data_IF_696186832996
#
_entry.id   IF_696186832996
#
_cell.length_a   1.000
_cell.length_b   1.000
_cell.length_c   1.000
_cell.angle_alpha   90.00
_cell.angle_beta   90.00
_cell.angle_gamma   90.00
#
_symmetry.space_group_name_H-M   'P 1'
#
loop_
_entity.id
_entity.type
_entity.pdbx_description
1 polymer ?
#
# COMPACT_ATOMS: atom_id res chain seq x y z
N UNK A 1 -23.76 18.78 2.57
CA UNK A 1 -22.73 19.40 1.99
C UNK A 1 -21.35 18.85 1.33
N UNK A 2 -21.34 17.96 0.42
CA UNK A 2 -20.12 16.52 -0.15
C UNK A 2 -18.78 17.66 -0.49
N UNK A 3 -18.19 17.22 0.03
CA UNK A 3 -16.44 17.44 -0.01
C UNK A 3 -15.61 17.62 -1.10
N UNK A 4 -16.18 19.66 -0.97
CA UNK A 4 -15.20 20.22 -2.13
C UNK A 4 -13.98 20.25 -2.22
N UNK A 5 -13.25 19.65 -0.71
CA UNK A 5 -12.03 19.71 -0.19
C UNK A 5 -11.29 18.91 -0.85
N UNK A 6 -11.99 17.37 -1.18
CA UNK A 6 -11.51 16.45 -1.62
C UNK A 6 -11.46 16.58 -3.22
N UNK A 7 -11.89 17.33 -3.91
CA UNK A 7 -12.54 17.54 -5.16
C UNK A 7 -10.99 18.95 -5.50
N UNK A 8 -10.89 19.83 -4.54
CA UNK A 8 -9.74 20.04 -4.37
C UNK A 8 -8.36 19.87 -4.28
N UNK A 9 -8.21 18.71 -3.90
CA UNK A 9 -7.64 18.08 -3.30
C UNK A 9 -7.00 17.19 -4.42
N UNK A 10 -8.01 16.37 -5.17
CA UNK A 10 -7.65 15.19 -6.55
C UNK A 10 -6.70 16.52 -7.54
N UNK A 11 -7.27 17.76 -7.51
CA UNK A 11 -6.90 19.07 -8.55
C UNK A 11 -5.43 19.75 -8.41
N UNK A 12 -5.26 19.46 -6.90
CA UNK A 12 -3.74 19.86 -6.53
C UNK A 12 -2.86 19.13 -6.00
N UNK A 13 -3.08 17.29 -6.73
CA UNK A 13 -2.10 16.00 -6.56
C UNK A 13 -1.05 16.26 -7.52
N UNK A 14 0.18 16.87 -6.63
CA UNK A 14 1.32 16.54 -7.01
C UNK A 14 1.67 15.09 -6.90
N UNK A 15 1.01 13.81 -7.99
CA UNK A 15 1.34 12.71 -7.78
C UNK A 15 2.63 11.97 -7.94
N UNK A 16 3.52 13.51 -8.05
CA UNK A 16 4.90 12.85 -7.84
C UNK A 16 5.35 13.18 -6.36
N UNK A 17 5.43 12.18 -5.11
CA UNK A 17 6.32 11.84 -3.94
C UNK A 17 7.00 11.46 -3.63
N UNK A 18 8.37 12.08 -3.81
CA UNK A 18 9.40 11.39 -3.40
C UNK A 18 9.51 10.44 -2.44
N UNK A 19 9.85 9.33 -2.26
CA UNK A 19 9.79 8.53 -1.26
C UNK A 19 11.35 8.63 -0.68
N UNK A 20 11.58 8.22 0.96
CA UNK A 20 12.64 8.80 1.57
C UNK A 20 13.67 7.45 0.53
N UNK A 21 15.23 8.18 0.92
CA UNK A 21 16.35 7.60 0.61
C UNK A 21 16.46 6.04 2.17
N UNK A 22 15.61 6.29 3.16
CA UNK A 22 16.07 5.86 5.01
C UNK A 22 15.15 4.49 4.36
N UNK A 23 13.57 5.20 3.76
CA UNK A 23 12.34 4.41 3.68
C UNK A 23 12.50 2.59 2.43
N UNK A 24 13.40 3.34 1.38
CA UNK A 24 14.05 2.61 0.85
C UNK A 24 14.82 1.36 1.17
N UNK A 25 15.81 2.33 1.87
CA UNK A 25 17.08 1.28 1.93
C UNK A 25 16.25 -0.05 2.96
N UNK A 26 15.39 0.27 4.51
CA UNK A 26 14.69 -0.33 5.54
C UNK A 26 13.89 -1.10 4.72
N UNK A 27 13.06 -1.31 4.34
CA UNK A 27 12.48 -2.16 2.80
C UNK A 27 13.32 -3.00 2.21
N UNK A 28 14.22 -2.55 1.72
CA UNK A 28 14.95 -3.65 0.62
C UNK A 28 15.92 -4.61 1.23
N UNK A 29 16.86 -4.02 2.70
CA UNK A 29 16.94 -4.90 3.46
C UNK A 29 16.76 -5.91 3.71
N UNK A 30 15.32 -5.60 4.14
CA UNK A 30 14.82 -7.01 4.99
C UNK A 30 14.39 -8.63 3.76
N UNK A 31 14.56 -7.44 2.14
CA UNK A 31 14.63 -8.82 1.49
C UNK A 31 16.17 -9.94 1.29
N UNK A 32 17.23 -8.64 2.03
CA UNK A 32 18.18 -9.30 1.59
C UNK A 32 18.62 -10.45 2.64
N UNK A 33 18.20 -9.16 3.79
CA UNK A 33 18.30 -10.45 5.06
C UNK A 33 17.62 -11.48 5.24
N UNK A 34 16.63 -12.03 4.68
CA UNK A 34 15.65 -13.37 4.05
C UNK A 34 16.52 -14.00 3.68
N UNK A 35 17.23 -13.47 1.94
CA UNK A 35 17.96 -13.81 1.30
C UNK A 35 19.18 -13.02 0.46
N UNK A 36 19.80 -13.60 0.42
CA UNK A 36 21.21 -12.55 0.01
C UNK A 36 21.28 -12.26 -1.53
N UNK A 37 20.86 -13.05 -2.45
CA UNK A 37 21.18 -13.21 -3.89
C UNK A 37 19.87 -13.12 -4.05
N UNK A 38 18.86 -12.44 -3.52
CA UNK A 38 17.32 -12.22 -3.88
C UNK A 38 17.25 -10.85 -5.44
N UNK A 39 18.61 -9.95 -5.23
CA UNK A 39 18.82 -8.99 -6.44
C UNK A 39 19.94 -9.76 -7.51
N UNK A 40 20.53 -11.18 -7.08
CA UNK A 40 21.78 -11.16 -7.63
C UNK A 40 21.20 -11.95 -9.43
N UNK A 41 22.58 -11.29 -10.20
CA UNK A 41 21.88 -12.04 -11.86
C UNK A 41 20.51 -11.41 -12.28
N UNK A 42 19.77 -10.30 -11.67
CA UNK A 42 18.48 -10.23 -11.96
C UNK A 42 18.49 -8.45 -12.82
N UNK A 43 17.39 -8.67 -13.62
CA UNK A 43 17.38 -7.16 -14.40
C UNK A 43 15.76 -6.10 -13.46
N UNK A 44 16.70 -5.48 -13.03
CA UNK A 44 15.29 -4.33 -12.23
C UNK A 44 15.05 -3.36 -13.37
N UNK A 45 13.74 -3.17 -12.75
CA UNK A 45 12.83 -2.05 -13.74
C UNK A 45 12.37 -0.68 -12.44
N UNK A 46 12.68 0.07 -13.01
CA UNK A 46 11.86 1.19 -11.92
C UNK A 46 11.05 1.90 -12.82
N UNK A 47 9.85 2.00 -12.99
CA UNK A 47 9.12 2.32 -14.56
C UNK A 47 8.25 3.70 -14.29
N UNK A 48 8.23 4.18 -13.32
CA UNK A 48 8.09 5.48 -12.53
C UNK A 48 8.88 6.08 -11.93
N UNK A 49 10.11 6.39 -11.97
CA UNK A 49 11.07 6.41 -11.02
C UNK A 49 12.19 7.33 -12.57
N UNK A 50 11.69 8.99 -12.35
CA UNK A 50 12.98 9.50 -12.53
C UNK A 50 13.84 9.62 -12.33
N UNK A 51 15.02 9.02 -12.72
CA UNK A 51 16.19 8.49 -12.54
C UNK A 51 17.12 10.14 -11.90
N UNK A 52 16.73 11.27 -12.21
CA UNK A 52 17.73 12.50 -11.74
C UNK A 52 17.42 12.63 -10.60
N UNK A 53 16.10 12.23 -10.20
CA UNK A 53 15.12 12.86 -8.88
C UNK A 53 15.34 11.70 -7.75
N UNK A 54 14.36 10.62 -8.38
CA UNK A 54 13.92 9.42 -7.87
C UNK A 54 15.24 8.77 -6.49
N UNK A 55 15.17 8.51 -5.29
CA UNK A 55 16.17 7.84 -4.51
C UNK A 55 15.76 6.68 -4.55
N UNK A 56 14.76 6.21 -5.50
CA UNK A 56 14.96 4.25 -6.25
C UNK A 56 16.51 4.11 -6.64
N UNK A 57 16.38 4.82 -7.92
CA UNK A 57 17.39 4.97 -8.89
C UNK A 57 18.67 4.94 -7.98
N UNK A 58 18.88 5.98 -7.40
CA UNK A 58 20.23 6.26 -6.36
C UNK A 58 20.35 5.02 -5.56
N UNK A 59 19.23 4.31 -4.90
CA UNK A 59 19.62 3.20 -3.76
C UNK A 59 20.14 2.16 -5.26
N UNK A 60 19.23 1.77 -5.75
CA UNK A 60 19.90 0.77 -6.75
C UNK A 60 21.20 0.89 -7.51
N UNK A 61 21.52 1.80 -8.17
CA UNK A 61 22.37 2.46 -8.24
C UNK A 61 23.87 2.14 -7.49
N UNK A 62 23.63 2.51 -6.27
CA UNK A 62 25.14 2.64 -5.07
C UNK A 62 25.20 1.42 -4.66
N UNK A 63 23.94 0.56 -4.47
CA UNK A 63 24.25 -0.87 -4.64
C UNK A 63 24.23 -1.97 -5.54
N UNK A 64 24.40 -1.17 -6.64
CA UNK A 64 24.62 -2.22 -7.54
C UNK A 64 25.15 -3.84 -7.69
N UNK A 65 26.84 -2.79 -7.51
CA UNK A 65 27.32 -4.14 -7.28
C UNK A 65 27.31 -5.29 -6.18
N UNK A 66 27.20 -4.30 -4.84
CA UNK A 66 27.00 -5.19 -3.78
C UNK A 66 25.88 -6.50 -4.23
N UNK A 67 24.50 -5.70 -4.68
CA UNK A 67 23.45 -6.81 -4.67
C UNK A 67 23.81 -7.88 -6.00
N UNK A 68 24.72 -7.84 -6.59
CA UNK A 68 24.87 -8.44 -7.70
C UNK A 68 24.26 -8.36 -9.33
N UNK A 69 23.82 -7.09 -8.69
CA UNK A 69 22.39 -6.95 -9.79
C UNK A 69 22.82 -6.42 -11.60
N UNK A 70 22.50 -7.37 -12.51
CA UNK A 70 22.87 -7.93 -13.99
C UNK A 70 22.54 -6.50 -14.87
N UNK A 71 20.90 -5.67 -14.51
CA UNK A 71 20.77 -4.55 -15.23
C UNK A 71 19.61 -3.86 -14.29
N UNK A 72 20.17 -2.64 -14.20
CA UNK A 72 19.16 -1.93 -13.88
C UNK A 72 18.42 -0.77 -15.10
N UNK A 73 16.91 -0.94 -14.89
CA UNK A 73 16.28 -0.03 -16.18
C UNK A 73 15.70 1.23 -15.03
N UNK A 74 15.36 2.31 -15.32
CA UNK A 74 14.74 3.31 -15.41
C UNK A 74 14.00 3.97 -15.92
N UNK A 75 12.92 5.04 -16.02
CA UNK A 75 12.27 5.58 -16.89
C UNK A 75 11.33 6.29 -16.12
N UNK A 76 11.44 7.95 -16.89
CA UNK A 76 10.77 8.94 -16.56
C UNK A 76 9.24 9.37 -17.57
N UNK A 77 8.51 9.82 -16.93
CA UNK A 77 7.10 10.32 -17.40
C UNK A 77 7.64 11.35 -18.26
N UNK A 78 7.07 11.77 -20.16
CA UNK A 78 7.55 13.13 -20.55
C UNK A 78 6.92 14.33 -19.35
N UNK A 79 7.65 15.45 -19.32
CA UNK A 79 6.98 16.65 -18.53
C UNK A 79 5.83 17.61 -19.08
N UNK A 80 5.41 17.44 -20.07
CA UNK A 80 4.02 17.77 -20.89
C UNK A 80 3.02 16.47 -20.81
N UNK A 81 3.43 15.14 -20.55
CA UNK A 81 2.23 14.30 -19.99
C UNK A 81 2.07 14.56 -19.06
N UNK A 82 2.88 14.73 -17.63
CA UNK A 82 2.56 15.28 -16.33
C UNK A 82 1.16 16.24 -16.35
N UNK A 83 0.19 16.13 -15.81
CA UNK A 83 -0.62 17.11 -14.78
C UNK A 83 -0.07 18.60 -14.02
N UNK A 84 1.13 18.70 -14.64
CA UNK A 84 1.59 19.29 -13.93
C UNK A 84 1.33 21.36 -14.89
N UNK A 85 1.23 22.32 -14.01
CA UNK A 85 0.80 23.41 -14.56
C UNK A 85 2.51 23.86 -14.44
N UNK A 86 3.32 23.67 -14.03
CA UNK A 86 4.96 24.54 -13.65
C UNK A 86 5.34 24.31 -14.97
N UNK A 87 6.05 25.12 -16.06
CA UNK A 87 6.89 25.05 -17.28
C UNK A 87 7.97 23.72 -16.76
N UNK A 88 8.32 22.90 -17.28
CA UNK A 88 9.29 22.50 -16.93
C UNK A 88 10.75 23.30 -17.20
N UNK A 89 11.68 23.13 -16.40
CA UNK A 89 12.97 24.17 -17.00
C UNK A 89 13.97 22.79 -16.98
N UNK A 90 14.77 22.78 -17.86
CA UNK A 90 16.08 22.00 -18.11
C UNK A 90 16.96 22.25 -17.42
N UNK A 91 17.67 21.08 -16.79
CA UNK A 91 18.74 21.12 -15.74
C UNK A 91 20.12 21.90 -16.29
N UNK A 92 20.72 22.11 -15.70
CA UNK A 92 22.17 22.80 -16.41
C UNK A 92 22.98 21.25 -17.36
N UNK A 93 22.61 20.44 -16.33
CA UNK A 93 23.76 19.10 -16.60
C UNK A 93 23.03 18.42 -18.20
N UNK A 94 21.78 18.68 -18.19
CA UNK A 94 20.59 18.14 -19.51
C UNK A 94 21.24 19.02 -20.40
N UNK A 95 21.28 20.42 -20.82
CA UNK A 95 21.68 21.32 -21.32
C UNK A 95 22.46 21.24 -22.27
N UNK A 96 23.94 20.62 -21.50
CA UNK A 96 25.02 20.57 -21.35
C UNK A 96 25.35 18.91 -22.25
N UNK A 97 24.69 17.79 -22.50
CA UNK A 97 24.63 16.49 -22.49
C UNK A 97 24.90 16.72 -24.11
N UNK A 98 25.68 16.02 -25.09
CA UNK A 98 25.54 16.43 -26.62
C UNK A 98 24.16 15.68 -26.86
N UNK A 99 23.51 14.44 -26.46
CA UNK A 99 22.10 14.09 -26.81
C UNK A 99 20.84 15.06 -26.53
N UNK A 100 21.14 16.03 -25.58
CA UNK A 100 20.39 17.04 -25.35
C UNK A 100 19.39 17.40 -26.67
N UNK A 101 18.17 17.50 -26.39
CA UNK A 101 17.26 18.01 -27.47
C UNK A 101 15.59 18.14 -26.41
N UNK A 102 15.39 20.01 -26.73
CA UNK A 102 14.74 20.49 -25.91
C UNK A 102 12.98 20.04 -26.38
N UNK A 103 12.97 19.82 -27.64
CA UNK A 103 11.53 19.30 -27.68
C UNK A 103 11.49 17.47 -27.54
N UNK A 104 12.44 16.85 -27.34
CA UNK A 104 12.12 15.60 -27.23
C UNK A 104 11.75 15.39 -25.56
N UNK A 105 12.81 16.17 -24.85
CA UNK A 105 13.22 16.87 -23.29
C UNK A 105 11.72 16.73 -22.77
N UNK A 106 10.69 17.53 -23.04
CA UNK A 106 9.45 17.54 -22.95
C UNK A 106 8.38 16.93 -23.51
N UNK A 107 8.56 16.24 -24.58
CA UNK A 107 7.64 15.37 -25.07
C UNK A 107 7.53 13.82 -24.93
N UNK A 108 9.13 13.22 -24.83
CA UNK A 108 9.69 12.25 -24.57
C UNK A 108 10.02 11.83 -22.96
N UNK A 109 9.44 10.75 -22.67
CA UNK A 109 10.46 9.68 -21.46
C UNK A 109 11.62 9.87 -22.07
N UNK A 110 12.49 9.27 -20.72
CA UNK A 110 13.81 8.68 -20.69
C UNK A 110 13.99 7.42 -20.34
N UNK A 111 15.11 6.61 -20.72
CA UNK A 111 15.22 5.84 -19.98
C UNK A 111 16.59 5.60 -19.81
N UNK A 112 16.94 5.44 -18.41
CA UNK A 112 18.57 5.07 -18.12
C UNK A 112 18.51 3.41 -18.00
N UNK A 113 19.85 3.22 -18.68
CA UNK A 113 20.67 2.01 -18.08
C UNK A 113 22.00 1.57 -17.20
N UNK A 114 21.74 0.67 -16.41
CA UNK A 114 23.35 0.38 -16.34
C UNK A 114 23.28 -1.10 -16.06
N UNK A 115 24.89 -1.32 -16.78
CA UNK A 115 25.08 -2.26 -16.39
C UNK A 115 26.56 -2.79 -15.96
N UNK A 116 27.41 -1.82 -16.48
CA UNK A 116 28.70 -1.88 -15.88
C UNK A 116 29.03 -0.71 -15.57
N UNK A 117 30.50 -0.94 -15.21
CA UNK A 117 31.06 0.42 -14.59
C UNK A 117 31.61 0.69 -16.91
N UNK A 118 31.28 2.16 -16.98
CA UNK A 118 31.21 2.32 -18.04
C UNK A 118 32.42 3.08 -18.59
N UNK A 119 32.98 4.06 -17.46
CA UNK A 119 33.55 5.34 -17.39
C UNK A 119 34.97 4.69 -16.70
N UNK A 120 35.07 3.69 -16.27
CA UNK A 120 36.48 2.51 -15.94
C UNK A 120 37.32 3.21 -14.96
N UNK A 121 36.55 3.88 -13.97
CA UNK A 121 37.07 4.81 -12.73
C UNK A 121 37.14 3.56 -11.68
N UNK A 122 36.84 2.42 -11.92
CA UNK A 122 36.97 0.87 -10.73
C UNK A 122 35.77 1.43 -9.55
N UNK A 123 34.70 1.79 -9.82
CA UNK A 123 33.36 2.66 -9.36
C UNK A 123 32.01 2.64 -10.27
N UNK A 124 30.72 1.64 -9.26
CA UNK A 124 29.60 2.09 -10.24
C UNK A 124 29.25 2.78 -9.53
N UNK A 125 28.53 4.29 -10.10
CA UNK A 125 27.84 5.25 -10.01
C UNK A 125 26.52 5.68 -10.63
N UNK A 126 26.45 6.77 -10.15
CA UNK A 126 25.39 7.55 -10.89
C UNK A 126 25.90 8.25 -12.73
N UNK A 127 27.54 8.47 -12.84
CA UNK A 127 27.51 8.69 -13.88
C UNK A 127 27.86 7.28 -15.07
N UNK A 128 27.56 6.37 -14.59
CA UNK A 128 28.22 4.81 -15.46
C UNK A 128 26.41 4.75 -15.84
N UNK A 129 25.32 5.36 -15.61
CA UNK A 129 24.00 5.75 -16.35
C UNK A 129 24.01 5.68 -17.70
N UNK A 130 23.71 4.93 -18.74
CA UNK A 130 23.29 5.77 -20.18
C UNK A 130 21.86 5.65 -19.78
N UNK A 131 21.71 7.53 -21.03
CA UNK A 131 20.82 7.10 -21.19
C UNK A 131 20.29 7.79 -22.49
N UNK A 132 19.16 7.49 -23.50
CA UNK A 132 18.09 7.72 -23.98
C UNK A 132 16.78 8.48 -23.97
N UNK A 133 16.28 9.17 -25.11
CA UNK A 133 15.02 9.25 -25.35
C UNK A 133 13.92 7.97 -25.58
N UNK A 134 13.04 7.84 -24.77
CA UNK A 134 12.13 6.56 -25.13
C UNK A 134 11.14 7.64 -26.32
N UNK A 135 10.84 6.85 -27.17
CA UNK A 135 10.22 7.26 -28.67
C UNK A 135 8.88 7.33 -28.20
N UNK A 136 8.29 7.18 -27.02
CA UNK A 136 6.78 7.73 -26.38
C UNK A 136 7.05 8.40 -25.67
N UNK A 137 6.02 8.67 -24.49
CA UNK A 137 6.17 9.26 -23.62
C UNK A 137 6.37 8.67 -22.01
N UNK A 138 7.06 7.62 -22.27
CA UNK A 138 7.36 6.89 -21.08
C UNK A 138 5.90 6.24 -19.99
N UNK A 139 4.73 6.00 -20.52
CA UNK A 139 3.85 5.83 -20.21
C UNK A 139 4.24 3.86 -20.13
N UNK A 140 3.52 3.62 -18.31
CA UNK A 140 3.90 1.93 -18.55
C UNK A 140 3.15 1.33 -19.24
N UNK A 141 1.83 2.00 -19.95
CA UNK A 141 0.51 1.11 -20.90
C UNK A 141 1.56 1.11 -22.42
N UNK A 142 3.01 1.61 -22.71
CA UNK A 142 2.95 1.91 -24.29
C UNK A 142 3.79 0.23 -24.44
N UNK A 143 3.74 0.15 -25.68
CA UNK A 143 4.58 -0.96 -25.91
C UNK A 143 5.83 -1.36 -25.67
N UNK A 144 6.59 0.02 -25.88
CA UNK A 144 7.83 -0.01 -25.70
C UNK A 144 8.28 0.00 -24.09
N UNK A 145 7.19 0.36 -23.16
CA UNK A 145 7.61 -0.09 -21.92
C UNK A 145 7.17 -1.51 -20.87
N UNK A 146 6.36 -1.78 -22.05
CA UNK A 146 5.66 -3.10 -21.84
C UNK A 146 7.14 -4.14 -22.12
N UNK A 147 8.05 -3.96 -23.51
CA UNK A 147 8.88 -4.96 -24.08
C UNK A 147 9.99 -4.37 -22.32
N UNK A 148 10.11 -3.69 -21.99
CA UNK A 148 11.00 -3.52 -20.82
C UNK A 148 10.78 -4.02 -19.65
N UNK A 149 9.16 -3.77 -19.53
CA UNK A 149 8.38 -5.16 -17.73
C UNK A 149 8.66 -6.56 -18.16
N UNK A 150 9.18 -6.68 -19.84
CA UNK A 150 9.10 -8.21 -20.20
C UNK A 150 10.46 -8.75 -20.09
N UNK A 151 11.12 -7.88 -19.95
CA UNK A 151 13.05 -7.82 -20.06
C UNK A 151 13.28 -7.79 -18.40
N UNK A 152 12.34 -7.31 -17.44
CA UNK A 152 12.67 -7.61 -16.76
C UNK A 152 12.25 -8.55 -15.29
N UNK A 153 13.24 -9.18 -14.47
CA UNK A 153 12.83 -9.98 -13.71
C UNK A 153 11.95 -9.64 -12.26
N UNK A 154 12.50 -8.33 -11.96
CA UNK A 154 11.63 -7.60 -10.55
C UNK A 154 10.96 -6.20 -11.01
N UNK A 155 10.44 -5.61 -10.63
CA UNK A 155 9.92 -4.02 -10.26
C UNK A 155 9.53 -3.47 -9.30
N UNK A 156 10.43 -2.64 -9.34
CA UNK A 156 10.28 -1.79 -8.07
C UNK A 156 10.01 -0.20 -7.80
N UNK A 157 9.37 0.09 -7.48
CA UNK A 157 8.78 1.69 -7.89
C UNK A 157 7.96 1.93 -6.72
N UNK A 158 6.98 3.53 -7.13
CA UNK A 158 6.37 4.25 -6.18
C UNK A 158 5.23 4.72 -7.59
N UNK A 159 4.03 3.65 -8.28
CA UNK A 159 3.52 3.94 -8.92
C UNK A 159 2.71 5.26 -8.57
N UNK A 160 1.81 6.01 -9.55
CA UNK A 160 1.07 6.45 -9.47
C UNK A 160 -0.06 6.35 -8.92
N UNK A 161 -0.75 6.52 -7.90
CA UNK A 161 -1.78 6.11 -7.17
C UNK A 161 -3.50 5.97 -7.75
N UNK A 162 -3.60 7.71 -8.48
CA UNK A 162 -4.59 7.19 -9.24
C UNK A 162 -4.67 6.26 -10.17
N UNK A 163 -3.77 5.93 -11.07
CA UNK A 163 -3.88 4.46 -11.29
C UNK A 163 -3.24 3.28 -11.03
N UNK A 164 -2.92 3.11 -9.76
CA UNK A 164 -2.34 1.91 -9.65
C UNK A 164 -2.93 0.23 -9.52
N UNK A 165 -4.31 0.64 -9.53
CA UNK A 165 -4.60 -0.77 -10.16
C UNK A 165 -4.45 -1.20 -11.63
N UNK A 166 -4.56 -0.47 -12.10
CA UNK A 166 -4.50 -0.51 -13.63
C UNK A 166 -2.83 -0.83 -13.63
N UNK A 167 -1.50 -0.38 -13.00
CA UNK A 167 -0.66 -0.58 -12.88
C UNK A 167 -0.59 -2.06 -12.24
N UNK A 168 -0.63 -2.35 -10.74
CA UNK A 168 -0.57 -3.51 -10.32
C UNK A 168 -1.15 -4.91 -11.23
N UNK A 169 -2.19 -4.44 -12.41
CA UNK A 169 -2.55 -5.57 -13.16
C UNK A 169 -1.83 -5.73 -14.28
N UNK A 170 -0.76 -4.73 -14.56
CA UNK A 170 -0.18 -4.29 -15.51
C UNK A 170 1.50 -5.52 -14.96
N UNK A 171 1.65 -5.38 -14.02
CA UNK A 171 2.56 -6.81 -13.27
C UNK A 171 2.06 -7.72 -13.04
N UNK A 172 0.87 -8.06 -12.51
CA UNK A 172 0.14 -8.86 -12.22
C UNK A 172 -0.32 -10.18 -13.35
N UNK A 173 -0.37 -9.55 -14.88
CA UNK A 173 -0.64 -9.92 -16.27
C UNK A 173 0.79 -10.30 -16.87
N UNK A 174 1.80 -9.96 -16.48
CA UNK A 174 3.24 -10.26 -17.25
C UNK A 174 3.89 -11.44 -15.64
N UNK A 175 3.43 -11.65 -14.71
CA UNK A 175 3.83 -12.74 -13.71
C UNK A 175 5.50 -12.10 -13.47
N UNK A 176 5.44 -10.64 -13.09
CA UNK A 176 6.45 -10.04 -12.27
C UNK A 176 6.61 -10.10 -10.98
N UNK A 177 7.88 -10.26 -10.36
CA UNK A 177 8.07 -10.01 -9.21
C UNK A 177 8.20 -8.37 -8.74
N UNK A 178 7.78 -7.79 -7.92
CA UNK A 178 7.66 -6.52 -7.38
C UNK A 178 7.62 -6.26 -6.32
N UNK A 179 8.06 -5.42 -5.66
CA UNK A 179 8.52 -4.55 -4.57
C UNK A 179 7.65 -2.80 -4.76
N UNK A 180 6.38 -2.29 -4.50
CA UNK A 180 5.51 -1.42 -4.73
C UNK A 180 4.95 -0.87 -3.93
N UNK A 181 4.75 0.70 -3.87
CA UNK A 181 4.30 1.51 -2.93
C UNK A 181 2.63 1.80 -3.15
N UNK A 182 1.49 1.67 -2.32
CA UNK A 182 0.07 1.63 -2.63
C UNK A 182 -0.26 2.06 -1.49
N UNK A 183 -1.47 2.84 -1.69
CA UNK A 183 -2.71 3.39 -0.27
C UNK A 183 -2.79 2.01 0.32
N UNK A 184 -3.08 2.29 1.70
CA UNK A 184 -3.02 1.12 2.60
C UNK A 184 -5.03 0.75 2.66
N UNK A 185 -5.48 1.57 2.05
CA UNK A 185 -7.02 1.45 1.82
C UNK A 185 -7.14 0.33 0.62
N UNK A 186 -6.15 0.38 -0.14
CA UNK A 186 -6.27 -0.15 -1.42
C UNK A 186 -6.74 -2.00 -1.20
N UNK A 187 -5.54 -2.15 -0.05
CA UNK A 187 -5.08 -3.56 0.38
C UNK A 187 -7.05 -4.34 0.41
N UNK A 188 -7.95 -3.54 1.00
CA UNK A 188 -9.19 -4.31 1.50
C UNK A 188 -10.07 -3.98 0.51
N UNK A 189 -9.68 -3.06 -0.84
CA UNK A 189 -10.58 -3.45 -2.14
C UNK A 189 -10.84 -4.46 -2.89
N UNK A 190 -12.33 -4.63 -3.23
CA UNK A 190 -12.88 -5.50 -4.15
C UNK A 190 -11.53 -6.37 -4.93
N UNK A 191 -10.44 -5.47 -5.34
CA UNK A 191 -9.86 -5.76 -6.95
C UNK A 191 -8.55 -5.90 -6.25
N UNK A 192 -8.09 -5.71 -4.93
CA UNK A 192 -6.85 -5.91 -4.69
C UNK A 192 -6.64 -7.73 -3.59
N UNK A 193 -7.88 -7.43 -2.51
CA UNK A 193 -7.80 -8.45 -1.78
C UNK A 193 -8.04 -9.80 -1.86
N UNK A 194 -8.62 -10.11 -3.18
CA UNK A 194 -8.61 -11.52 -3.85
C UNK A 194 -7.12 -11.95 -4.08
N UNK A 195 -6.18 -11.39 -4.39
CA UNK A 195 -4.60 -11.07 -5.05
C UNK A 195 -3.90 -11.48 -3.52
N UNK A 196 -4.27 -10.91 -2.41
CA UNK A 196 -4.06 -11.23 -1.03
C UNK A 196 -4.31 -12.42 -0.43
N UNK A 197 -5.59 -12.99 -0.76
CA UNK A 197 -6.32 -14.26 -0.19
C UNK A 197 -5.57 -15.35 -0.57
N UNK A 198 -5.19 -15.18 -2.27
CA UNK A 198 -4.53 -16.44 -2.84
C UNK A 198 -2.89 -16.28 -2.94
N UNK A 199 -2.74 -15.98 -1.57
CA UNK A 199 -0.92 -15.46 -1.35
C UNK A 199 -0.12 -14.73 -2.75
N UNK A 200 -1.03 -13.82 -3.66
CA UNK A 200 -0.01 -13.56 -5.09
C UNK A 200 0.62 -12.30 -4.68
N UNK A 201 0.18 -11.60 -3.41
CA UNK A 201 0.83 -10.30 -3.08
C UNK A 201 0.45 -10.29 -1.78
N UNK A 202 1.30 -9.79 -0.86
CA UNK A 202 1.24 -9.43 0.72
C UNK A 202 2.34 -8.23 0.89
N UNK A 203 2.00 -7.73 2.18
CA UNK A 203 2.30 -6.30 2.54
C UNK A 203 3.79 -6.38 3.29
N UNK A 204 4.41 -5.59 2.52
CA UNK A 204 6.14 -5.78 2.91
C UNK A 204 6.57 -5.56 4.18
N UNK A 205 7.96 -5.29 4.54
CA UNK A 205 8.29 -5.09 5.77
C UNK A 205 8.04 -3.92 6.93
N UNK A 206 7.77 -2.99 6.34
CA UNK A 206 7.55 -1.99 7.07
C UNK A 206 5.91 -1.69 7.62
N UNK A 207 5.61 -1.34 9.08
CA UNK A 207 4.27 -1.91 9.69
C UNK A 207 2.92 -0.46 8.61
N UNK A 208 2.02 -1.43 8.66
CA UNK A 208 1.04 -0.59 8.35
C UNK A 208 0.49 0.72 9.75
N UNK A 209 1.66 0.62 10.81
CA UNK A 209 1.15 1.40 11.68
C UNK A 209 2.06 2.60 11.15
N UNK A 210 3.02 2.80 10.65
CA UNK A 210 4.22 3.79 10.05
C UNK A 210 3.11 4.50 8.96
N UNK A 211 3.21 5.33 8.80
CA UNK A 211 2.99 6.37 7.80
C UNK A 211 4.40 6.88 6.99
N UNK A 212 4.45 6.50 5.59
CA UNK A 212 5.65 6.64 4.72
C UNK A 212 5.60 8.35 4.77
N UNK A 213 6.89 9.14 4.61
CA UNK A 213 6.84 10.49 4.66
C UNK A 213 7.59 10.51 3.43
N UNK A 214 7.23 11.45 2.31
CA UNK A 214 7.34 11.81 1.19
C UNK A 214 8.17 13.24 0.95
N UNK A 215 9.14 13.51 0.36
CA UNK A 215 9.62 14.88 0.30
C UNK A 215 8.52 15.85 -0.46
N UNK A 216 8.34 17.08 -0.18
CA UNK A 216 7.47 17.96 -0.95
C UNK A 216 8.31 18.91 -1.92
N UNK A 217 8.17 18.83 -3.49
CA UNK A 217 8.37 19.89 -4.15
C UNK A 217 8.58 20.88 -3.92
N UNK A 218 7.53 22.05 -3.77
CA UNK A 218 7.58 22.87 -3.28
C UNK A 218 7.11 23.63 -1.58
N UNK A 219 8.28 23.42 -0.96
CA UNK A 219 8.30 23.56 0.50
C UNK A 219 7.99 24.90 0.77
N UNK A 220 8.28 26.23 0.32
CA UNK A 220 7.99 27.51 -0.06
C UNK A 220 6.42 28.11 -0.19
N UNK A 221 5.74 27.23 -0.80
CA UNK A 221 4.59 27.84 -1.25
C UNK A 221 3.69 27.09 0.00
N UNK A 222 4.17 25.94 0.28
CA UNK A 222 2.79 25.26 1.70
C UNK A 222 3.83 26.02 3.16
N UNK A 223 4.43 26.81 3.01
CA UNK A 223 5.19 27.35 4.36
C UNK A 223 3.94 28.78 4.36
N UNK A 224 4.27 29.74 3.34
CA UNK A 224 3.75 30.39 3.02
C UNK A 224 1.75 30.42 3.31
N UNK A 225 1.49 29.27 2.85
CA UNK A 225 0.09 29.62 2.98
C UNK A 225 -0.67 28.71 4.47
N UNK A 226 0.35 28.95 5.39
CA UNK A 226 0.19 28.70 6.56
C UNK A 226 -0.80 27.62 6.98
N UNK A 227 -1.23 27.20 6.26
CA UNK A 227 -2.20 25.70 6.44
C UNK A 227 -1.25 24.32 6.16
N UNK A 228 -0.96 24.32 6.88
CA UNK A 228 0.26 23.26 7.75
C UNK A 228 -0.75 21.88 8.51
N UNK A 229 -1.59 21.42 7.88
CA UNK A 229 -2.71 20.39 7.90
C UNK A 229 -2.03 19.60 8.66
N UNK A 230 -2.62 18.17 9.44
CA UNK A 230 -2.30 17.01 9.30
C UNK A 230 -1.87 16.34 8.96
N UNK A 231 -1.83 16.34 7.22
CA UNK A 231 -1.46 15.76 6.20
C UNK A 231 0.03 15.59 6.45
N UNK A 232 0.94 16.70 7.14
CA UNK A 232 2.17 16.86 7.02
C UNK A 232 2.93 16.72 8.28
N UNK A 233 4.39 16.75 8.93
CA UNK A 233 4.95 16.65 9.28
C UNK A 233 5.92 17.45 9.43
N UNK A 234 6.60 18.45 10.32
CA UNK A 234 7.97 18.73 10.32
C UNK A 234 8.85 18.11 10.80
N UNK A 235 9.95 17.67 10.56
CA UNK A 235 11.06 17.14 10.90
C UNK A 235 12.54 18.19 10.84
N UNK A 236 13.23 18.39 11.96
CA UNK A 236 14.39 19.62 11.17
C UNK A 236 14.14 20.55 10.86
N UNK A 237 13.30 21.53 10.73
CA UNK A 237 12.89 22.47 9.73
C UNK A 237 12.69 21.98 8.29
N UNK A 238 12.37 20.97 7.56
CA UNK A 238 11.84 20.35 6.01
C UNK A 238 9.97 19.82 6.63
N UNK A 239 9.60 20.24 5.85
CA UNK A 239 8.38 19.90 5.59
C UNK A 239 8.23 18.53 4.55
N UNK A 240 7.61 17.11 5.06
CA UNK A 240 6.83 15.96 4.42
C UNK A 240 5.30 16.23 4.70
N UNK A 241 5.34 15.22 3.41
CA UNK A 241 3.78 15.03 3.24
C UNK A 241 3.56 13.21 4.14
N UNK A 242 2.70 12.98 4.91
CA UNK A 242 2.07 11.99 5.27
C UNK A 242 1.37 11.04 4.45
N UNK A 243 1.59 10.07 4.12
CA UNK A 243 1.01 9.37 3.04
C UNK A 243 0.27 8.10 3.90
N UNK A 244 -0.90 7.64 3.92
CA UNK A 244 -1.49 6.77 4.19
C UNK A 244 -0.96 5.12 3.28
N UNK A 245 0.80 5.31 3.07
CA UNK A 245 0.88 4.23 2.47
C UNK A 245 1.31 3.47 2.64
N UNK A 246 1.71 2.26 2.07
CA UNK A 246 2.03 1.14 2.20
C UNK A 246 3.49 0.19 1.32
N UNK A 247 3.93 -0.59 1.66
CA UNK A 247 4.91 -1.49 0.69
C UNK A 247 3.90 -2.62 0.53
N UNK A 248 3.78 -3.61 -0.86
CA UNK A 248 3.35 -4.52 -0.95
C UNK A 248 3.86 -5.50 -1.88
N UNK A 249 4.05 -6.39 -1.95
CA UNK A 249 5.05 -7.28 -3.02
C UNK A 249 4.69 -8.86 -2.92
N UNK A 250 5.50 -9.65 -3.97
CA UNK A 250 5.61 -10.81 -3.88
C UNK A 250 6.45 -11.70 -3.56
N UNK A 251 7.81 -11.01 -3.19
CA UNK A 251 8.90 -11.78 -3.07
C UNK A 251 8.92 -11.76 -1.28
N UNK A 252 9.02 -12.69 -0.76
CA UNK A 252 9.75 -13.15 0.41
C UNK A 252 10.45 -13.00 1.30
N UNK A 253 10.22 -11.93 2.74
CA UNK A 253 10.92 -11.49 3.72
C UNK A 253 10.68 -12.12 4.88
N UNK A 254 11.41 -12.17 6.19
CA UNK A 254 11.53 -12.81 7.32
C UNK A 254 10.37 -12.74 8.15
N UNK A 255 9.95 -11.08 8.03
CA UNK A 255 8.86 -10.49 8.62
C UNK A 255 7.56 -11.77 8.32
N UNK A 256 7.63 -11.98 7.44
CA UNK A 256 6.53 -12.74 7.15
C UNK A 256 6.07 -14.17 7.71
N UNK A 257 6.99 -14.78 7.91
CA UNK A 257 7.43 -16.14 8.53
C UNK A 257 7.68 -16.14 9.81
N UNK A 258 7.67 -14.76 10.93
CA UNK A 258 7.69 -14.81 11.70
C UNK A 258 6.13 -14.72 12.32
N UNK A 259 5.99 -16.27 13.47
CA UNK A 259 5.12 -16.50 14.31
C UNK A 259 4.15 -15.71 15.11
N UNK A 260 2.98 -15.30 15.30
CA UNK A 260 2.68 -14.67 16.54
C UNK A 260 2.38 -15.20 17.28
N UNK A 261 2.73 -14.72 18.35
CA UNK A 261 3.06 -15.42 19.69
C UNK A 261 1.97 -14.42 20.53
N UNK A 262 0.46 -16.03 20.69
CA UNK A 262 -0.30 -15.95 21.18
C UNK A 262 -0.94 -16.37 22.47
N UNK A 263 -2.03 -15.71 23.11
CA UNK A 263 -2.43 -16.80 24.36
C UNK A 263 -3.43 -16.93 23.93
N UNK A 264 -4.18 -18.34 25.06
CA UNK A 264 -5.22 -18.56 24.96
C UNK A 264 -6.40 -17.79 25.02
N UNK A 265 -7.50 -18.20 24.76
CA UNK A 265 -8.96 -17.31 25.03
C UNK A 265 -8.85 -16.71 26.68
N UNK A 266 -8.73 -17.51 27.18
CA UNK A 266 -9.00 -17.40 28.72
C UNK A 266 -7.89 -16.43 29.08
N UNK A 267 -6.80 -16.59 28.68
CA UNK A 267 -5.49 -15.83 29.18
C UNK A 267 -5.84 -14.32 28.61
N UNK A 268 -6.04 -14.47 27.46
CA UNK A 268 -6.66 -13.08 27.12
C UNK A 268 -7.64 -12.62 27.48
N UNK A 269 -8.75 -12.79 27.98
CA UNK A 269 -9.08 -12.61 29.15
C UNK A 269 -8.72 -11.76 29.96
N UNK A 270 -7.97 -12.46 30.91
CA UNK A 270 -7.45 -12.67 31.83
C UNK A 270 -6.48 -11.35 31.77
N UNK A 271 -5.60 -11.05 31.03
CA UNK A 271 -3.81 -10.94 31.11
C UNK A 271 -3.81 -9.49 29.90
N UNK A 272 -5.12 -9.54 28.90
CA UNK A 272 -5.06 -8.80 27.99
C UNK A 272 -4.87 -7.41 28.52
N UNK A 273 -3.91 -6.24 27.90
CA UNK A 273 -3.72 -4.90 28.32
C UNK A 273 -5.15 -3.88 27.48
N UNK A 274 -5.78 -4.68 26.88
CA UNK A 274 -6.87 -4.35 26.11
C UNK A 274 -8.13 -4.18 26.90
N UNK A 275 -8.95 -3.69 27.69
CA UNK A 275 -10.66 -3.46 28.13
C UNK A 275 -11.22 -4.20 27.77
N UNK A 276 -11.56 -3.80 26.73
CA UNK A 276 -12.49 -4.61 25.92
C UNK A 276 -12.49 -6.24 25.65
N UNK A 277 -11.50 -6.71 25.31
CA UNK A 277 -11.28 -7.91 26.01
C UNK A 277 -11.34 -8.43 27.00
N UNK A 278 -11.46 -7.78 28.27
CA UNK A 278 -11.15 -8.16 29.52
C UNK A 278 -12.86 -8.51 30.15
N UNK A 279 -13.21 -6.93 29.72
CA UNK A 279 -14.71 -6.17 29.86
C UNK A 279 -15.71 -7.32 29.46
N UNK A 280 -15.99 -7.70 28.04
CA UNK A 280 -16.70 -7.77 27.27
C UNK A 280 -16.05 -9.66 26.40
N UNK A 281 -14.88 -10.40 26.41
CA UNK A 281 -13.78 -10.96 26.15
C UNK A 281 -14.27 -11.09 24.19
N UNK A 282 -14.76 -12.17 23.88
CA UNK A 282 -15.20 -11.93 22.24
C UNK A 282 -16.48 -12.10 21.58
N UNK A 283 -16.85 -11.31 21.16
CA UNK A 283 -17.88 -11.18 20.52
C UNK A 283 -18.27 -12.26 19.52
N UNK A 284 -19.71 -12.86 19.22
CA UNK A 284 -19.96 -13.38 17.90
C UNK A 284 -20.23 -12.28 17.30
N UNK A 285 -20.05 -12.29 15.88
CA UNK A 285 -20.79 -11.61 14.81
C UNK A 285 -22.05 -11.97 14.80
N UNK A 286 -23.71 -10.83 14.77
CA UNK A 286 -25.27 -11.28 14.51
C UNK A 286 -24.91 -11.92 13.10
N UNK A 287 -24.40 -11.36 12.09
CA UNK A 287 -24.42 -12.00 10.52
C UNK A 287 -23.44 -12.88 9.70
N UNK A 288 -22.22 -13.33 10.37
CA UNK A 288 -21.05 -13.74 10.42
C UNK A 288 -20.97 -15.17 11.38
N UNK A 289 -20.69 -16.40 10.93
CA UNK A 289 -20.22 -17.51 11.56
C UNK A 289 -18.67 -17.38 12.31
N UNK A 290 -18.30 -16.17 13.26
CA UNK A 290 -17.24 -15.61 13.19
C UNK A 290 -17.60 -15.01 14.63
N UNK A 291 -16.32 -14.97 15.36
CA UNK A 291 -15.64 -14.06 16.62
C UNK A 291 -15.22 -13.06 15.92
N UNK A 292 -15.72 -11.55 16.95
CA UNK A 292 -14.69 -10.31 16.46
C UNK A 292 -13.25 -10.66 17.61
N UNK A 293 -12.42 -10.30 16.66
CA UNK A 293 -11.06 -10.11 17.93
C UNK A 293 -10.73 -8.44 17.17
N UNK A 294 -10.53 -7.38 18.38
CA UNK A 294 -10.52 -6.34 17.82
C UNK A 294 -8.83 -6.12 17.87
N UNK A 295 -8.01 -6.83 18.17
CA UNK A 295 -6.80 -6.28 18.18
C UNK A 295 -6.21 -7.88 17.68
N UNK A 296 -4.74 -7.94 17.19
CA UNK A 296 -4.00 -8.59 16.58
C UNK A 296 -3.53 -9.66 17.75
N UNK A 297 -2.51 -8.78 18.80
CA UNK A 297 -2.18 -9.08 19.84
C UNK A 297 -3.19 -10.33 20.94
N UNK A 298 -4.27 -10.24 20.26
CA UNK A 298 -5.72 -10.59 20.91
C UNK A 298 -6.23 -12.08 20.62
N UNK A 299 -5.86 -12.30 19.63
CA UNK A 299 -6.14 -13.16 18.72
C UNK A 299 -5.67 -14.79 19.53
N UNK A 300 -6.69 -15.57 19.71
CA UNK A 300 -6.76 -16.39 20.98
C UNK A 300 -6.01 -17.52 19.77
N UNK A 301 -5.14 -18.33 20.65
CA UNK A 301 -4.28 -19.60 20.55
C UNK A 301 -4.64 -21.00 20.29
N UNK A 302 -6.33 -21.25 20.78
CA UNK A 302 -6.66 -22.20 20.91
C UNK A 302 -8.32 -21.85 20.65
N UNK A 303 -8.48 -21.12 19.66
CA UNK A 303 -10.07 -21.04 19.17
C UNK A 303 -9.97 -21.43 17.41
N UNK A 304 -10.94 -22.59 17.59
CA UNK A 304 -10.61 -23.58 16.50
C UNK A 304 -11.62 -23.12 14.55
N UNK A 305 -12.49 -21.97 15.24
CA UNK A 305 -13.32 -20.98 14.06
C UNK A 305 -13.11 -19.82 13.50
N UNK A 306 -13.24 -19.38 12.98
CA UNK A 306 -13.29 -18.10 11.80
C UNK A 306 -13.83 -17.14 13.12
N UNK A 307 -12.18 -15.83 12.74
CA UNK A 307 -12.48 -15.00 13.11
C UNK A 307 -12.11 -13.75 12.53
N UNK A 308 -12.81 -12.60 12.96
CA UNK A 308 -12.72 -11.12 12.18
C UNK A 308 -11.81 -10.38 13.01
N UNK A 309 -10.78 -9.97 12.37
CA UNK A 309 -9.66 -9.33 12.45
C UNK A 309 -9.38 -8.06 12.03
N UNK A 310 -8.78 -6.97 12.25
CA UNK A 310 -8.75 -5.40 11.53
C UNK A 310 -7.86 -5.45 10.25
N UNK A 311 -8.31 -4.91 9.47
CA UNK A 311 -7.10 -5.16 7.82
C UNK A 311 -5.37 -4.67 8.61
N UNK A 312 -5.23 -4.18 9.66
CA UNK A 312 -3.92 -4.17 9.90
C UNK A 312 -3.34 -5.58 10.45
N UNK A 313 -3.73 -6.60 10.44
CA UNK A 313 -3.06 -8.32 10.97
C UNK A 313 -2.60 -8.40 9.26
N UNK A 314 -3.00 -7.68 8.24
CA UNK A 314 -1.92 -8.05 7.23
C UNK A 314 -1.02 -8.42 7.29
N UNK A 315 -0.42 -7.00 7.56
CA UNK A 315 1.14 -6.51 7.89
C UNK A 315 1.81 -7.97 8.56
N UNK A 316 0.97 -8.52 9.54
CA UNK A 316 1.59 -9.70 10.83
C UNK A 316 1.51 -10.97 10.05
N UNK A 317 0.67 -10.81 8.70
CA UNK A 317 -0.24 -12.72 8.32
C UNK A 317 0.95 -13.28 8.54
N UNK A 318 1.24 -14.42 8.90
CA UNK A 318 2.27 -15.63 8.98
C UNK A 318 1.26 -16.31 8.07
N UNK A 319 1.96 -17.44 7.00
CA UNK A 319 1.15 -18.14 5.83
C UNK A 319 0.91 -19.02 6.37
N UNK A 320 1.91 -19.96 7.39
CA UNK A 320 2.26 -20.94 7.55
C UNK A 320 1.26 -21.21 9.50
N UNK A 321 0.95 -20.20 9.93
CA UNK A 321 0.11 -19.97 11.38
C UNK A 321 -1.20 -19.92 10.99
N UNK A 322 -1.47 -18.68 9.91
CA UNK A 322 -3.03 -18.74 9.65
C UNK A 322 -3.56 -18.92 8.10
N UNK A 323 -5.39 -19.28 8.19
CA UNK A 323 -5.80 -19.10 6.90
C UNK A 323 -6.24 -17.94 6.69
N UNK A 324 -6.12 -16.97 5.57
CA UNK A 324 -7.01 -16.10 4.96
C UNK A 324 -8.41 -16.71 4.23
N UNK A 325 -9.64 -16.60 5.03
CA UNK A 325 -11.39 -16.59 4.65
C UNK A 325 -11.66 -15.82 3.74
N UNK A 326 -11.52 -14.69 4.10
CA UNK A 326 -12.30 -13.75 3.19
C UNK A 326 -12.14 -12.40 3.98
N UNK A 327 -12.92 -11.88 3.77
CA UNK A 327 -13.08 -10.32 3.88
C UNK A 327 -14.28 -9.59 4.10
N UNK A 328 -15.22 -8.50 4.55
CA UNK A 328 -16.12 -8.07 4.45
C UNK A 328 -16.40 -6.81 3.56
N UNK A 329 -15.74 -6.84 2.73
CA UNK A 329 -15.65 -6.05 1.20
C UNK A 329 -16.67 -7.09 0.43
N UNK A 330 -17.37 -6.22 -0.59
CA UNK A 330 -18.70 -7.20 -1.51
C UNK A 330 -17.80 -8.41 -2.31
N UNK A 331 -16.46 -8.52 -2.42
CA UNK A 331 -16.21 -9.28 -3.29
C UNK A 331 -15.17 -10.63 -2.43
N UNK A 332 -15.24 -11.04 -1.89
CA UNK A 332 -14.53 -11.72 -0.81
C UNK A 332 -15.49 -12.44 0.27
N UNK A 333 -17.10 -12.21 -0.21
CA UNK A 333 -18.03 -13.26 0.88
C UNK A 333 -18.84 -14.39 0.32
N UNK A 334 -17.56 -15.55 -0.98
CA UNK A 334 -17.91 -16.04 -1.60
C UNK A 334 -17.73 -17.48 -0.37
N UNK A 335 -16.97 -17.28 0.74
CA UNK A 335 -16.95 -18.52 1.56
C UNK A 335 -18.29 -17.84 2.95
N UNK A 336 -18.99 -17.30 2.90
CA UNK A 336 -19.98 -16.59 3.28
C UNK A 336 -21.31 -16.58 2.70
N UNK A 337 -21.91 -17.64 2.45
CA UNK A 337 -23.47 -17.69 1.86
C UNK A 337 -24.48 -17.21 2.07
N UNK A 338 -24.28 -17.36 3.55
CA UNK A 338 -25.96 -16.94 3.99
C UNK A 338 -25.70 -16.14 4.64
N UNK A 339 -25.12 -14.75 4.65
CA UNK A 339 -24.89 -13.81 5.54
C UNK A 339 -26.21 -13.15 5.55
N UNK A 340 -26.66 -12.78 7.07
CA UNK A 340 -27.90 -12.18 7.85
C UNK A 340 -27.67 -10.33 6.63
N UNK A 341 -29.36 -10.65 6.23
CA UNK A 341 -29.48 -9.13 5.87
C UNK A 341 -30.49 -8.21 6.66
N UNK A 342 -30.46 -7.01 6.82
CA UNK A 342 -30.82 -5.64 7.80
C UNK A 342 -31.71 -4.84 6.99
N UNK A 343 -32.97 -5.57 6.15
CA UNK A 343 -33.31 -4.80 5.33
C UNK A 343 -34.63 -4.58 5.91
N UNK A 344 -35.09 -4.65 6.79
CA UNK A 344 -35.86 -4.44 8.08
C UNK A 344 -35.76 -3.63 9.08
N UNK A 345 -33.86 -3.26 8.95
CA UNK A 345 -33.60 -2.28 10.45
C UNK A 345 -33.38 -1.03 9.81
N UNK A 346 -33.30 -0.30 10.68
CA UNK A 346 -32.97 1.69 10.43
C UNK A 346 -32.04 2.02 11.39
N UNK A 347 -31.01 2.66 10.82
CA UNK A 347 -29.98 3.26 11.91
C UNK A 347 -30.95 4.79 12.67
N UNK A 348 -30.43 4.62 13.88
CA UNK A 348 -30.34 5.43 14.71
C UNK A 348 -29.79 6.15 15.87
N UNK A 349 -29.20 7.55 16.21
CA UNK A 349 -28.55 7.92 17.26
C UNK A 349 -28.93 7.52 18.63
N UNK A 350 -27.75 7.90 19.39
CA UNK A 350 -27.88 7.16 20.86
C UNK A 350 -28.81 8.29 21.57
N UNK A 351 -29.10 9.17 20.72
CA UNK A 351 -30.37 10.18 21.23
C UNK A 351 -31.43 9.57 20.65
N UNK A 352 -31.53 8.78 20.40
CA UNK A 352 -33.12 7.96 19.79
C UNK A 352 -33.81 8.19 18.32
N UNK A 353 -33.53 9.33 18.02
CA UNK A 353 -33.66 10.11 16.36
C UNK A 353 -33.17 8.88 15.64
N UNK A 354 -34.16 8.57 14.80
CA UNK A 354 -33.21 8.01 13.16
C UNK A 354 -32.55 8.78 12.71
N UNK A 355 -31.88 8.77 12.22
CA UNK A 355 -30.74 9.27 10.90
C UNK A 355 -31.71 9.32 9.42
N UNK A 356 -32.49 8.60 9.55
CA UNK A 356 -33.48 8.60 7.88
C UNK A 356 -32.50 6.91 6.98
N UNK A 357 -30.98 6.55 7.34
CA UNK A 357 -30.49 6.15 6.73
C UNK A 357 -31.38 4.26 7.14
N UNK A 358 -31.75 3.27 6.24
CA UNK A 358 -31.90 1.97 6.43
C UNK A 358 -30.85 1.11 6.64
N UNK A 359 -31.31 -0.52 7.32
CA UNK A 359 -30.21 -0.64 7.76
C UNK A 359 -29.64 -1.77 6.55
N UNK A 360 -29.73 -1.32 5.29
CA UNK A 360 -29.04 -1.70 3.68
C UNK A 360 -27.57 -1.14 3.94
N UNK A 361 -27.30 0.17 4.61
CA UNK A 361 -26.46 0.04 4.92
C UNK A 361 -25.14 -0.57 5.45
N UNK A 362 -25.50 -1.29 6.59
CA UNK A 362 -25.15 -2.65 7.11
C UNK A 362 -25.03 -3.82 6.55
N UNK A 363 -25.43 -3.94 5.93
CA UNK A 363 -25.55 -5.82 5.14
C UNK A 363 -24.14 -6.37 4.65
N UNK A 364 -23.14 -5.88 4.65
CA UNK A 364 -22.07 -6.08 4.27
C UNK A 364 -21.00 -6.12 5.59
N UNK A 365 -21.23 -4.89 6.38
CA UNK A 365 -20.44 -4.80 7.57
C UNK A 365 -20.26 -5.46 8.52
N UNK A 366 -19.52 -6.20 9.24
CA UNK A 366 -19.33 -6.57 10.76
C UNK A 366 -20.22 -6.27 11.30
N UNK A 367 -21.36 -6.90 12.30
CA UNK A 367 -22.39 -6.63 13.13
C UNK A 367 -22.49 -7.63 14.43
N UNK A 368 -22.24 -6.77 15.63
CA UNK A 368 -22.29 -7.45 17.35
C UNK A 368 -24.05 -7.32 17.42
N UNK A 369 -24.52 -7.63 17.82
CA UNK A 369 -25.38 -7.26 19.09
C UNK A 369 -25.52 -6.95 19.99
N UNK A 370 -25.11 -5.38 20.32
CA UNK A 370 -24.58 -4.22 21.13
C UNK A 370 -25.32 -3.02 21.03
N UNK A 371 -25.38 -2.41 21.93
CA UNK A 371 -25.56 -0.93 21.76
C UNK A 371 -24.03 -0.36 22.68
N UNK A 372 -23.20 0.50 22.52
CA UNK A 372 -22.18 0.94 22.96
C UNK A 372 -22.01 2.50 23.51
N UNK A 373 -23.02 3.15 23.48
CA UNK A 373 -23.70 4.18 24.26
C UNK A 373 -23.18 5.30 23.54
N UNK A 374 -22.01 4.96 22.65
CA UNK A 374 -21.56 5.98 21.92
C UNK A 374 -21.93 6.41 20.49
N UNK A 375 -21.74 4.76 19.51
CA UNK A 375 -21.99 4.93 18.06
C UNK A 375 -23.77 5.18 17.99
N UNK A 376 -23.94 5.10 16.66
CA UNK A 376 -25.49 4.83 15.89
C UNK A 376 -25.30 3.49 16.11
N UNK A 377 -25.97 3.03 16.02
CA UNK A 377 -26.92 1.72 16.33
C UNK A 377 -28.11 1.18 14.87
N UNK A 378 -28.25 -0.02 14.60
CA UNK A 378 -29.32 -0.24 13.81
C UNK A 378 -30.64 -1.05 15.01
N UNK A 379 -32.11 -0.72 14.61
CA UNK A 379 -32.71 -1.72 15.60
C UNK A 379 -34.18 -2.03 14.46
N UNK A 380 -34.34 -2.93 14.39
CA UNK A 380 -35.80 -3.33 14.08
C UNK A 380 -36.71 -2.76 14.74
N UNK A 381 -37.97 -2.99 14.32
CA UNK A 381 -39.83 -3.51 14.66
C UNK A 381 -39.71 -4.52 16.20
N UNK A 382 -39.06 -5.24 16.18
CA UNK A 382 -38.72 -6.57 17.23
C UNK A 382 -38.00 -6.08 18.24
N UNK A 383 -37.09 -4.71 18.22
CA UNK A 383 -36.13 -4.18 19.20
C UNK A 383 -35.16 -4.56 19.37
N UNK A 384 -34.21 -6.00 18.42
CA UNK A 384 -33.12 -6.60 17.72
C UNK A 384 -32.42 -5.32 17.15
N UNK A 385 -30.88 -5.39 18.30
CA UNK A 385 -30.31 -4.05 18.08
C UNK A 385 -28.93 -4.59 17.50
N UNK A 386 -28.19 -3.98 16.73
CA UNK A 386 -26.89 -4.36 15.94
C UNK A 386 -26.25 -3.15 15.91
N UNK A 387 -24.84 -3.06 16.10
CA UNK A 387 -23.38 -2.21 15.86
C UNK A 387 -22.88 -2.79 14.61
N UNK A 388 -22.76 -1.83 13.70
CA UNK A 388 -21.55 -1.87 12.57
C UNK A 388 -19.98 -1.82 13.20
N UNK A 389 -19.21 -2.67 13.17
CA UNK A 389 -18.14 -2.44 12.89
C UNK A 389 -17.39 -2.13 11.37
N UNK A 390 -15.92 -1.30 11.63
CA UNK A 390 -15.30 -1.57 10.62
C UNK A 390 -14.72 -2.77 9.82
N UNK A 391 -14.40 -2.81 8.21
CA UNK A 391 -14.21 -3.81 7.67
C UNK A 391 -13.42 -4.51 8.34
N UNK A 392 -13.46 -6.19 8.29
CA UNK A 392 -12.49 -6.62 9.18
C UNK A 392 -11.88 -7.75 7.84
N UNK A 393 -10.75 -8.38 7.95
CA UNK A 393 -10.35 -9.70 7.56
C UNK A 393 -10.78 -11.29 8.40
N UNK A 394 -11.16 -11.50 7.92
CA UNK A 394 -11.71 -13.22 7.98
C UNK A 394 -10.43 -14.01 8.10
N UNK A 395 -9.74 -14.93 9.57
CA UNK A 395 -8.91 -15.67 9.55
C UNK A 395 -9.45 -17.12 10.29
N UNK A 396 -8.65 -17.92 10.01
CA UNK A 396 -8.48 -18.95 10.63
C UNK A 396 -6.94 -19.61 10.96
N UNK A 397 -7.05 -19.98 12.24
CA UNK A 397 -5.81 -20.85 12.32
C UNK A 397 -5.43 -22.20 11.51
N UNK A 398 -4.32 -22.44 10.78
CA UNK A 398 -3.76 -23.71 9.94
C UNK A 398 -4.14 -24.36 11.18
N UNK A 399 -4.54 -25.67 10.78
CA UNK A 399 -4.26 -27.08 11.08
C UNK A 399 -2.73 -27.83 10.79
N UNK A 400 -2.51 -27.73 11.72
CA UNK A 400 -1.01 -28.68 12.38
C UNK A 400 -0.88 -29.94 11.46
#
# INVERSE_FOLDING_TARGET
MANTNLKKAKVAKNDEFYTQYVDIQNEINAYIDYNPDVFKDKTILLPCDDPEWSNFTKFFVNNFERYGIKKLISTSFAPNSKNFKTPYQPTLFETVDPRFDEEKTVANGKIFTLTKDENKDGKIDEKDLKWNYLNGDGDFRSEEVKLLRDEADIIITNPPFSIFLEFLNWILKADKKFIIICNKNSLGSKDVFPFVMQNKLWVGKTPMSVDLLFTVPDEKQLLESKNIGSGYKIINGKIFARSQSIWITNIEHGKRHQPLKLMTMQDNIKFSKHKEIKDIGYAKYDNYNAIEVPFTDSIPSDYKGVMGVPISFLDKYNPEQFEIIGSTQRACHDNFPDIKKYDDYWEVKQTGEKTGASGKKTNENPNIERNDGKNNYFINKDGHIVQSLYTRVFIRHKES
#
